data_IF_997696992294
#
_entry.id   IF_997696992294
#
_cell.length_a   1.000
_cell.length_b   1.000
_cell.length_c   1.000
_cell.angle_alpha   90.00
_cell.angle_beta   90.00
_cell.angle_gamma   90.00
#
_symmetry.space_group_name_H-M   'P 1'
#
loop_
_entity.id
_entity.type
_entity.pdbx_description
1 polymer ?
#
# COMPACT_ATOMS: atom_id res chain seq x y z
N UNK A 1 1.55 10.96 22.40
CA UNK A 1 2.87 12.36 22.05
C UNK A 1 2.18 12.21 20.79
N UNK A 2 1.68 14.02 20.73
CA UNK A 2 1.57 14.64 19.56
C UNK A 2 2.42 14.75 18.25
N UNK A 3 2.65 13.63 17.67
CA UNK A 3 3.49 13.50 16.58
C UNK A 3 2.96 13.75 15.26
N UNK A 4 2.93 15.39 15.01
CA UNK A 4 2.73 15.70 13.75
C UNK A 4 3.56 15.26 12.81
N UNK A 5 3.15 14.21 12.52
CA UNK A 5 4.03 13.40 11.46
C UNK A 5 3.76 13.77 9.49
N UNK A 6 4.26 14.63 9.53
CA UNK A 6 4.02 15.50 8.00
C UNK A 6 4.31 14.94 6.51
N UNK A 7 3.81 14.31 5.63
CA UNK A 7 4.29 13.56 4.62
C UNK A 7 5.02 14.62 4.15
N UNK A 8 5.94 14.12 2.88
CA UNK A 8 6.14 15.06 2.10
C UNK A 8 5.03 14.95 1.19
N UNK A 9 5.17 16.35 0.72
CA UNK A 9 3.90 17.04 -0.95
C UNK A 9 3.98 16.61 -1.64
N UNK A 10 5.34 15.58 -2.32
CA UNK A 10 5.63 14.86 -3.98
C UNK A 10 4.61 13.83 -3.68
N UNK A 11 4.80 13.08 -2.04
CA UNK A 11 4.55 11.86 -1.88
C UNK A 11 2.91 11.56 -2.09
N UNK A 12 2.30 12.95 -1.17
CA UNK A 12 0.82 12.88 -0.87
C UNK A 12 0.27 13.34 -2.40
N UNK A 13 1.19 14.12 -3.13
CA UNK A 13 0.36 14.60 -4.51
C UNK A 13 0.31 13.15 -5.77
N UNK A 14 1.31 12.04 -4.97
CA UNK A 14 1.38 10.76 -6.03
C UNK A 14 -0.09 9.98 -5.55
N UNK A 15 -0.50 10.03 -4.02
CA UNK A 15 -1.71 9.33 -3.92
C UNK A 15 -2.62 10.14 -4.23
N UNK A 16 -2.92 11.40 -4.26
CA UNK A 16 -4.01 12.49 -5.21
C UNK A 16 -4.27 11.47 -6.74
N UNK A 17 -3.39 11.28 -7.45
CA UNK A 17 -2.97 10.61 -8.69
C UNK A 17 -3.56 9.25 -8.49
N UNK A 18 -3.29 8.44 -7.70
CA UNK A 18 -3.44 6.99 -7.52
C UNK A 18 -5.17 6.84 -7.06
N UNK A 19 -5.43 7.85 -6.00
CA UNK A 19 -6.80 7.70 -5.92
C UNK A 19 -8.06 8.27 -7.09
N UNK A 20 -7.52 9.54 -8.02
CA UNK A 20 -8.05 9.51 -8.98
C UNK A 20 -8.30 8.47 -10.42
N UNK A 21 -7.19 7.52 -10.44
CA UNK A 21 -7.06 6.35 -10.81
C UNK A 21 -8.12 5.35 -10.49
N UNK A 22 -8.13 4.94 -9.58
CA UNK A 22 -8.68 4.16 -8.90
C UNK A 22 -10.70 4.72 -8.97
N UNK A 23 -10.77 5.93 -8.68
CA UNK A 23 -12.52 6.18 -8.64
C UNK A 23 -12.95 6.59 -9.95
N UNK A 24 -11.65 6.67 -11.15
CA UNK A 24 -12.25 6.60 -12.92
C UNK A 24 -12.00 5.11 -13.11
N UNK A 25 -11.71 4.22 -12.65
CA UNK A 25 -11.32 2.64 -13.01
C UNK A 25 -12.99 1.84 -13.19
N UNK A 26 -13.50 1.21 -13.85
CA UNK A 26 -14.54 0.36 -13.95
C UNK A 26 -13.96 -1.08 -13.34
N UNK A 27 -13.21 -1.63 -14.02
CA UNK A 27 -12.39 -2.89 -13.49
C UNK A 27 -11.00 -2.60 -13.01
N UNK A 28 -10.23 -3.38 -12.05
CA UNK A 28 -9.40 -3.73 -11.44
C UNK A 28 -8.53 -4.37 -10.84
N UNK A 29 -7.42 -4.99 -11.50
CA UNK A 29 -6.72 -6.37 -11.64
C UNK A 29 -5.33 -5.54 -10.11
N UNK A 30 -6.08 -6.71 -8.78
CA UNK A 30 -4.89 -6.37 -7.94
C UNK A 30 -3.44 -7.50 -8.29
N UNK A 31 -1.98 -7.10 -8.07
CA UNK A 31 -0.92 -8.18 -7.82
C UNK A 31 -0.41 -7.83 -6.61
N UNK A 32 -0.04 -8.59 -6.02
CA UNK A 32 0.41 -9.00 -4.26
C UNK A 32 1.04 -9.65 -3.87
N UNK A 33 2.02 -9.32 -3.17
CA UNK A 33 2.92 -10.62 -2.44
C UNK A 33 2.24 -11.58 -1.63
N UNK A 34 2.60 -12.87 -1.46
CA UNK A 34 1.95 -13.78 -0.81
C UNK A 34 2.44 -13.94 0.81
N UNK A 35 3.35 -13.07 1.49
CA UNK A 35 3.72 -12.89 2.76
C UNK A 35 2.41 -11.97 3.30
N UNK A 36 2.73 -11.13 4.63
CA UNK A 36 1.94 -10.98 4.97
C UNK A 36 1.61 -9.14 5.10
N UNK A 37 2.56 -8.79 4.88
CA UNK A 37 2.48 -7.24 3.91
C UNK A 37 1.73 -7.52 2.98
N UNK A 38 1.92 -8.31 1.88
CA UNK A 38 1.24 -7.80 0.97
C UNK A 38 -0.15 -8.62 0.90
N UNK A 39 -0.62 -9.51 1.66
CA UNK A 39 -1.94 -10.18 1.79
C UNK A 39 -2.74 -8.86 2.52
N UNK A 40 -1.91 -7.89 3.69
CA UNK A 40 -2.43 -7.03 4.15
C UNK A 40 -2.73 -6.28 3.07
N UNK A 41 -2.05 -5.40 2.17
CA UNK A 41 -1.91 -4.38 0.99
C UNK A 41 -3.20 -5.16 0.49
N UNK A 42 -3.25 -6.27 -0.11
CA UNK A 42 -4.14 -7.17 -1.10
C UNK A 42 -5.93 -6.55 -0.39
N UNK A 43 -6.00 -7.39 0.69
CA UNK A 43 -7.01 -6.97 1.86
C UNK A 43 -7.67 -5.56 1.74
N UNK A 44 -6.86 -4.86 1.81
CA UNK A 44 -7.02 -3.12 2.09
C UNK A 44 -7.25 -3.02 1.02
N UNK A 45 -6.82 -2.73 -0.41
CA UNK A 45 -7.00 -2.80 -1.58
C UNK A 45 -8.36 -3.60 -2.37
N UNK A 46 -8.63 -4.34 -2.50
CA UNK A 46 -9.86 -5.35 -2.63
C UNK A 46 -11.21 -4.66 -1.97
N UNK A 47 -10.74 -4.79 -0.89
CA UNK A 47 -11.96 -4.47 0.53
C UNK A 47 -12.42 -2.62 -0.13
N UNK A 48 -11.43 -1.73 -0.48
CA UNK A 48 -11.41 -0.38 -1.20
C UNK A 48 -12.35 -0.19 -2.42
N UNK A 49 -11.75 -0.80 -3.66
CA UNK A 49 -12.45 -1.30 -4.89
C UNK A 49 -14.05 -1.97 -4.90
N UNK A 50 -14.45 -2.71 -3.77
CA UNK A 50 -15.33 -3.49 -3.91
C UNK A 50 -16.24 -2.23 -2.96
N UNK A 51 -15.93 -1.46 -2.20
CA UNK A 51 -16.95 -0.50 -2.06
C UNK A 51 -17.07 0.33 -2.75
N UNK A 52 -16.30 0.97 -3.28
CA UNK A 52 -16.87 1.86 -4.92
C UNK A 52 -17.56 0.99 -5.76
N UNK A 53 -18.14 -0.11 -5.37
CA UNK A 53 -18.54 -0.81 -6.51
C UNK A 53 -17.80 -0.61 -7.86
N UNK A 54 -16.63 -1.35 -7.83
CA UNK A 54 -15.34 -1.85 -8.86
C UNK A 54 -15.46 -2.88 -9.20
N UNK A 55 -15.41 -3.36 -10.27
CA UNK A 55 -15.18 -5.00 -10.46
C UNK A 55 -13.37 -4.76 -9.63
N UNK A 56 -13.21 -6.09 -9.24
CA UNK A 56 -11.86 -6.03 -8.83
C UNK A 56 -11.70 -7.79 -8.53
N UNK A 57 -10.26 -7.91 -8.93
CA UNK A 57 -9.73 -9.25 -8.59
C UNK A 57 -8.12 -9.61 -8.54
N UNK A 58 -8.16 -9.71 -7.66
CA UNK A 58 -6.81 -10.08 -6.84
C UNK A 58 -6.06 -11.70 -7.02
N UNK A 59 -4.37 -11.33 -6.96
CA UNK A 59 -3.93 -12.70 -7.34
C UNK A 59 -2.74 -12.41 -6.28
N UNK A 60 -2.04 -13.19 -5.91
CA UNK A 60 -1.08 -13.26 -4.72
C UNK A 60 0.24 -14.25 -5.32
N UNK A 61 1.04 -13.59 -5.95
CA UNK A 61 2.46 -13.91 -6.35
C UNK A 61 3.27 -14.43 -5.16
N UNK A 62 4.34 -15.32 -5.75
CA UNK A 62 5.25 -15.82 -4.32
C UNK A 62 6.38 -14.74 -5.41
N UNK A 63 6.70 -14.10 -6.29
CA UNK A 63 7.52 -13.29 -6.63
C UNK A 63 6.95 -12.19 -7.84
N UNK A 64 7.81 -11.34 -8.27
CA UNK A 64 7.36 -10.71 -9.49
C UNK A 64 7.23 -11.52 -10.63
N UNK A 65 6.00 -11.79 -11.44
CA UNK A 65 5.99 -12.03 -12.59
C UNK A 65 5.27 -11.54 -13.78
N UNK A 66 5.91 -11.22 -14.67
CA UNK A 66 5.72 -10.02 -16.11
C UNK A 66 4.23 -11.01 -16.49
N UNK A 67 4.65 -12.17 -16.53
CA UNK A 67 4.01 -12.96 -18.07
C UNK A 67 2.49 -12.83 -17.18
N UNK A 68 2.13 -13.12 -15.56
CA UNK A 68 0.84 -13.43 -14.69
C UNK A 68 0.35 -11.81 -14.94
N UNK A 69 1.29 -10.93 -14.97
CA UNK A 69 0.61 -9.27 -15.31
C UNK A 69 0.53 -9.32 -16.34
N UNK A 70 0.91 -9.63 -17.20
CA UNK A 70 0.84 -9.29 -18.40
C UNK A 70 -0.51 -9.80 -19.22
N UNK A 71 -0.42 -11.11 -18.70
CA UNK A 71 -1.96 -11.61 -18.73
C UNK A 71 -3.06 -11.04 -18.18
N UNK A 72 -3.02 -10.93 -16.95
CA UNK A 72 -4.04 -10.09 -16.38
C UNK A 72 -4.11 -8.98 -16.16
N UNK A 73 -3.40 -8.11 -17.18
CA UNK A 73 -3.88 -6.95 -17.73
C UNK A 73 -4.49 -6.46 -19.26
N UNK A 74 -5.30 -7.82 -19.36
CA UNK A 74 -6.07 -7.82 -20.48
C UNK A 74 -7.11 -7.27 -21.05
N UNK A 75 -7.75 -7.34 -22.15
CA UNK A 75 -8.68 -6.70 -22.47
C UNK A 75 -10.38 -6.26 -21.38
N UNK A 76 -10.42 -4.90 -20.90
CA UNK A 76 -11.78 -4.70 -19.97
C UNK A 76 -11.22 -4.53 -18.66
N UNK A 77 -9.71 -4.26 -18.50
CA UNK A 77 -8.81 -4.19 -17.04
C UNK A 77 -8.87 -2.22 -17.12
N UNK A 78 -9.26 -1.93 -16.38
CA UNK A 78 -8.86 -0.14 -16.32
C UNK A 78 -7.48 0.10 -15.76
N UNK A 79 -7.55 -0.51 -14.82
CA UNK A 79 -6.24 -0.38 -13.82
C UNK A 79 -5.71 -1.84 -13.07
N UNK A 80 -4.24 -1.58 -13.20
CA UNK A 80 -3.33 -2.79 -12.69
C UNK A 80 -3.10 -1.93 -11.25
N UNK A 81 -3.39 -2.90 -10.51
CA UNK A 81 -2.35 -2.31 -8.67
C UNK A 81 -1.79 -3.44 -8.52
N UNK A 82 -0.53 -3.04 -8.46
CA UNK A 82 1.02 -3.89 -7.68
C UNK A 82 1.13 -3.60 -6.34
N UNK A 83 0.73 -4.44 -5.09
CA UNK A 83 1.12 -4.02 -4.13
C UNK A 83 2.45 -5.20 -4.02
N UNK A 84 3.51 -4.30 -2.90
CA UNK A 84 4.89 -5.19 -2.36
C UNK A 84 5.45 -5.94 -3.28
N UNK A 85 5.78 -5.38 -4.05
CA UNK A 85 6.53 -6.03 -5.30
C UNK A 85 6.69 -4.71 -6.83
N UNK A 86 7.49 -5.05 -7.80
CA UNK A 86 7.17 -4.38 -9.06
C UNK A 86 8.15 -3.02 -9.08
N UNK A 87 8.89 -2.63 -7.97
CA UNK A 87 9.92 -1.17 -7.78
C UNK A 87 10.94 -1.32 -8.62
N UNK A 88 11.35 -2.83 -8.62
CA UNK A 88 12.67 -3.45 -9.25
C UNK A 88 12.25 -3.59 -10.78
N UNK A 89 11.29 -3.95 -11.26
CA UNK A 89 10.61 -4.38 -12.25
C UNK A 89 9.82 -3.05 -13.48
N UNK A 90 10.58 -1.95 -12.96
CA UNK A 90 9.41 -0.75 -13.53
C UNK A 90 9.78 -0.63 -14.98
N UNK A 91 10.81 -0.79 -15.71
CA UNK A 91 11.02 -0.82 -17.07
C UNK A 91 10.08 -1.65 -18.10
N UNK A 92 9.54 -3.29 -16.96
CA UNK A 92 9.18 -4.19 -17.77
C UNK A 92 8.03 -3.57 -17.76
N UNK A 93 7.10 -2.95 -16.43
CA UNK A 93 5.91 -2.17 -16.38
C UNK A 93 5.53 -1.35 -17.23
N UNK A 94 6.56 -0.65 -17.35
CA UNK A 94 5.94 1.08 -18.21
C UNK A 94 5.74 0.33 -20.06
N UNK A 95 6.52 -0.93 -20.57
CA UNK A 95 6.49 -1.47 -21.78
C UNK A 95 5.03 -1.85 -21.74
N UNK A 96 4.49 -2.01 -20.73
CA UNK A 96 3.00 -2.88 -21.16
C UNK A 96 2.20 -2.17 -21.65
N UNK A 97 2.42 -0.58 -21.35
CA UNK A 97 0.95 0.46 -21.66
C UNK A 97 0.16 0.57 -21.36
N UNK A 98 -0.01 0.25 -19.99
CA UNK A 98 -0.91 -0.05 -19.27
C UNK A 98 -1.64 1.27 -18.17
N UNK A 99 -2.85 1.43 -17.54
CA UNK A 99 -2.27 2.30 -15.93
C UNK A 99 -2.47 1.35 -15.31
N UNK A 100 -1.52 1.86 -14.88
CA UNK A 100 -0.83 1.33 -13.19
C UNK A 100 -0.18 2.23 -12.05
N UNK A 101 -0.27 1.60 -10.90
CA UNK A 101 -0.12 2.08 -9.47
C UNK A 101 0.84 0.88 -8.92
N UNK A 102 1.42 1.26 -8.58
CA UNK A 102 2.99 0.61 -7.93
C UNK A 102 3.08 0.89 -6.33
N UNK A 103 2.98 -0.12 -5.59
CA UNK A 103 2.39 0.66 -3.90
C UNK A 103 3.67 -0.52 -3.21
N UNK A 104 4.78 -0.16 -3.01
CA UNK A 104 5.90 -0.74 -2.90
C UNK A 104 7.02 -0.31 -2.00
N UNK A 105 7.75 -1.04 -1.03
CA UNK A 105 8.91 0.14 0.06
C UNK A 105 10.09 -0.39 -0.64
N UNK A 106 10.13 -1.67 -1.49
CA UNK A 106 11.51 -1.92 -1.68
C UNK A 106 12.00 -1.20 -2.66
N UNK A 107 13.50 -1.38 -2.71
CA UNK A 107 14.75 -0.92 -3.58
C UNK A 107 14.00 -0.69 -5.08
N UNK A 108 14.03 0.18 -5.49
CA UNK A 108 13.18 0.44 -6.83
C UNK A 108 14.58 0.41 -7.97
N UNK A 109 14.12 -0.05 -9.05
CA UNK A 109 15.10 0.36 -10.10
C UNK A 109 15.83 1.60 -10.81
N UNK A 110 14.44 2.38 -10.42
CA UNK A 110 14.30 4.11 -10.83
C UNK A 110 12.94 4.76 -10.28
N UNK A 111 12.64 5.55 -10.45
CA UNK A 111 11.68 6.17 -10.63
C UNK A 111 10.58 6.26 -12.12
N UNK A 112 9.40 6.49 -12.10
CA UNK A 112 8.57 6.38 -13.39
C UNK A 112 7.72 7.34 -13.35
N UNK A 113 7.49 8.14 -14.67
CA UNK A 113 6.96 9.19 -15.03
C UNK A 113 5.48 8.91 -15.51
N UNK A 114 5.47 7.05 -15.78
CA UNK A 114 4.42 6.12 -16.31
C UNK A 114 3.26 5.66 -15.85
N UNK A 115 4.30 5.05 -14.90
CA UNK A 115 3.26 3.97 -13.73
C UNK A 115 3.45 5.24 -12.37
N UNK A 116 2.12 5.32 -11.73
CA UNK A 116 2.01 5.90 -10.77
C UNK A 116 2.66 4.98 -9.30
N UNK A 117 3.54 5.66 -9.10
CA UNK A 117 4.79 4.70 -8.31
C UNK A 117 4.69 5.60 -6.89
N UNK A 118 3.72 4.85 -5.99
CA UNK A 118 4.30 4.64 -4.86
C UNK A 118 4.83 4.13 -3.62
N UNK A 119 6.54 4.74 -3.80
CA UNK A 119 7.82 4.04 -3.01
C UNK A 119 8.13 5.17 -2.40
N UNK A 120 8.49 5.33 -1.00
CA UNK A 120 9.17 5.79 -0.37
C UNK A 120 10.26 5.78 -0.32
N UNK A 121 11.26 5.31 -0.91
CA UNK A 121 12.51 5.30 -1.20
C UNK A 121 13.20 6.33 -2.44
N UNK A 122 12.47 6.13 -3.01
CA UNK A 122 12.10 7.32 -4.56
C UNK A 122 12.98 8.53 -4.22
N UNK A 123 12.03 9.12 -2.69
CA UNK A 123 12.37 10.41 -2.35
C UNK A 123 13.45 10.44 -1.02
N UNK A 124 14.21 9.36 -0.86
CA UNK A 124 15.48 9.41 0.07
C UNK A 124 15.52 9.04 1.15
N UNK A 125 13.98 7.95 1.17
CA UNK A 125 13.78 8.09 2.68
C UNK A 125 13.84 6.16 2.70
N UNK A 126 14.15 5.69 4.45
CA UNK A 126 14.32 4.20 4.67
C UNK A 126 12.95 3.68 4.28
N UNK A 127 12.98 2.92 3.26
CA UNK A 127 11.87 2.39 2.92
C UNK A 127 10.88 0.91 4.16
N UNK A 128 12.44 0.54 4.55
CA UNK A 128 11.50 -0.77 5.38
C UNK A 128 11.01 0.21 6.78
N UNK A 129 11.15 1.13 7.16
CA UNK A 129 11.05 2.12 8.38
C UNK A 129 9.42 2.50 8.06
N UNK A 130 9.71 3.19 6.62
CA UNK A 130 8.91 4.44 6.84
C UNK A 130 7.44 3.80 6.51
N UNK A 131 7.22 3.11 5.80
CA UNK A 131 6.19 2.40 5.30
C UNK A 131 6.47 0.70 4.79
N UNK A 132 5.27 0.17 4.77
CA UNK A 132 5.19 -0.94 4.21
C UNK A 132 4.07 -1.20 2.88
N UNK A 133 3.85 -2.01 1.79
CA UNK A 133 2.78 -1.75 1.13
C UNK A 133 1.47 -2.15 1.70
N UNK A 134 1.14 -3.01 2.55
CA UNK A 134 0.03 -2.67 3.41
C UNK A 134 -0.30 -1.18 4.00
N UNK A 135 0.74 -0.72 4.55
CA UNK A 135 -0.13 0.92 5.40
C UNK A 135 0.56 2.34 4.00
N UNK A 136 0.99 1.72 2.89
CA UNK A 136 0.84 2.57 1.48
C UNK A 136 -0.67 2.22 1.03
N UNK A 137 -1.15 1.07 1.18
CA UNK A 137 -2.47 0.69 0.56
C UNK A 137 -3.92 1.35 1.37
N UNK A 138 -3.43 1.21 2.73
CA UNK A 138 -4.30 2.05 3.57
C UNK A 138 -4.50 3.64 3.35
N UNK A 139 -2.90 4.26 3.46
CA UNK A 139 -3.27 5.70 3.29
C UNK A 139 -3.93 6.26 1.72
N UNK A 140 -3.62 5.42 0.54
CA UNK A 140 -4.40 5.59 -0.98
C UNK A 140 -5.85 4.96 -0.29
N UNK A 141 -6.62 4.63 0.51
CA UNK A 141 -7.51 4.01 0.83
C UNK A 141 -8.32 4.97 1.50
N UNK A 142 -7.55 5.67 2.92
CA UNK A 142 -7.99 7.01 2.89
C UNK A 142 -8.39 7.98 2.40
N UNK A 143 -7.36 8.09 1.33
CA UNK A 143 -7.23 9.29 0.64
C UNK A 143 -8.32 9.07 -0.49
N UNK A 144 -9.05 7.56 -0.87
CA UNK A 144 -10.08 7.72 -1.98
C UNK A 144 -11.41 7.81 -1.39
N UNK A 145 -11.59 7.31 0.19
CA UNK A 145 -12.75 7.18 1.12
C UNK A 145 -11.78 7.56 2.49
N UNK A 146 -12.16 8.51 3.35
CA UNK A 146 -12.39 8.52 4.88
C UNK A 146 -12.77 6.95 5.19
N UNK A 147 -14.16 6.73 4.71
CA UNK A 147 -14.68 5.62 5.48
C UNK A 147 -14.23 4.41 5.43
N UNK A 148 -12.79 4.40 5.22
CA UNK A 148 -11.86 3.34 4.98
C UNK A 148 -10.89 2.76 6.35
N UNK A 149 -11.20 3.86 7.04
CA UNK A 149 -10.39 3.56 8.82
C UNK A 149 -10.62 2.28 9.30
N UNK A 150 -12.06 1.51 9.00
CA UNK A 150 -11.85 0.48 9.89
C UNK A 150 -11.30 -0.67 9.00
N UNK A 151 -10.46 -0.76 7.94
CA UNK A 151 -9.39 -1.52 7.66
C UNK A 151 -8.22 -1.08 7.97
N UNK A 152 -7.72 -0.58 8.93
CA UNK A 152 -6.95 -0.37 9.65
C UNK A 152 -5.78 -1.39 9.89
N UNK A 153 -6.72 -2.28 11.05
CA UNK A 153 -6.42 -3.65 11.51
C UNK A 153 -5.59 -4.52 10.49
N UNK A 154 -6.16 -4.39 9.21
CA UNK A 154 -5.37 -5.52 8.13
C UNK A 154 -4.11 -4.83 7.72
N UNK A 155 -4.07 -3.41 7.25
CA UNK A 155 -2.95 -2.99 7.34
C UNK A 155 -1.74 -2.86 8.37
N UNK A 156 -1.83 -2.36 9.56
CA UNK A 156 -0.97 -2.95 10.58
C UNK A 156 -0.86 -4.53 10.94
N UNK A 157 -1.83 -5.36 10.42
CA UNK A 157 -0.99 -6.57 10.37
C UNK A 157 0.50 -6.85 9.66
N UNK A 158 0.48 -6.30 8.60
CA UNK A 158 0.98 -6.18 7.27
C UNK A 158 2.28 -5.84 7.92
N UNK A 159 1.94 -4.21 7.87
CA UNK A 159 2.90 -3.48 8.77
C UNK A 159 4.13 -4.33 10.52
N UNK A 160 3.51 -5.01 11.25
CA UNK A 160 3.48 -5.99 12.19
C UNK A 160 4.61 -7.28 11.54
N UNK A 161 4.11 -7.70 10.72
CA UNK A 161 4.58 -9.16 10.06
C UNK A 161 5.99 -8.48 8.97
N UNK A 162 5.67 -7.11 8.86
CA UNK A 162 7.15 -6.45 7.76
C UNK A 162 7.70 -6.22 9.16
N UNK A 163 7.93 -6.46 10.35
CA UNK A 163 8.96 -5.48 11.04
C UNK A 163 8.92 -4.45 12.08
N UNK A 164 8.28 -3.48 10.49
CA UNK A 164 8.70 -2.37 11.23
C UNK A 164 7.96 -1.16 12.10
N UNK A 165 7.65 -2.21 13.22
CA UNK A 165 7.15 -1.81 14.43
C UNK A 165 8.07 -1.61 15.35
N UNK A 166 9.29 -2.59 15.28
CA UNK A 166 10.44 -2.80 16.25
C UNK A 166 11.04 -1.40 16.84
N UNK A 167 11.47 -0.52 15.69
CA UNK A 167 12.33 0.13 16.36
C UNK A 167 11.70 1.62 16.56
N UNK A 168 10.54 1.27 16.73
CA UNK A 168 9.71 2.54 16.53
C UNK A 168 8.95 3.19 15.17
N UNK A 169 7.70 3.23 14.97
CA UNK A 169 6.70 3.83 13.81
C UNK A 169 7.72 5.36 13.05
N UNK A 170 7.93 5.33 11.92
CA UNK A 170 8.26 6.68 11.28
C UNK A 170 6.89 6.48 10.16
N UNK A 171 7.13 7.92 9.04
CA UNK A 171 6.60 8.12 8.35
C UNK A 171 5.54 7.84 7.49
N UNK A 172 4.99 6.76 6.81
CA UNK A 172 3.45 6.82 6.79
C UNK A 172 2.71 5.69 8.33
N UNK A 173 3.38 5.09 8.46
CA UNK A 173 3.00 3.93 9.50
C UNK A 173 3.29 5.06 10.96
N UNK A 174 3.58 6.00 11.42
CA UNK A 174 3.53 7.17 11.89
C UNK A 174 2.19 7.70 11.67
N UNK A 175 2.39 8.41 10.77
CA UNK A 175 1.20 9.27 10.32
C UNK A 175 0.01 8.55 10.55
N UNK A 176 -0.22 7.14 9.96
CA UNK A 176 -1.27 6.80 10.35
C UNK A 176 -2.05 5.92 11.41
N UNK A 177 -0.62 5.79 12.34
CA UNK A 177 -0.77 5.52 14.12
C UNK A 177 -1.59 6.83 14.77
N UNK A 178 -0.80 8.07 14.20
CA UNK A 178 -1.10 8.83 14.89
C UNK A 178 -2.75 9.45 15.05
N UNK A 179 -2.75 9.51 13.03
CA UNK A 179 -4.55 9.68 13.01
C UNK A 179 -5.31 8.78 13.64
N UNK A 180 -5.28 7.49 13.04
CA UNK A 180 -6.11 6.34 14.58
C UNK A 180 -6.02 6.64 15.75
N UNK A 181 -4.96 7.30 16.17
CA UNK A 181 -5.39 7.64 17.63
C UNK A 181 -6.10 8.64 17.81
N UNK A 182 -6.27 9.69 16.85
CA UNK A 182 -7.27 10.83 17.07
C UNK A 182 -8.49 10.68 16.46
N UNK A 183 -8.36 9.77 16.31
CA UNK A 183 -10.02 9.13 15.78
C UNK A 183 -10.70 8.12 17.08
N UNK A 184 -9.63 7.66 17.90
CA UNK A 184 -9.84 6.24 18.94
C UNK A 184 -9.94 5.42 18.56
N UNK A 185 -9.66 4.95 17.38
CA UNK A 185 -9.32 3.42 16.59
C UNK A 185 -8.23 2.57 16.60
N UNK A 186 -7.22 3.49 17.73
CA UNK A 186 -5.68 2.56 18.33
C UNK A 186 -5.48 3.12 19.76
N UNK A 187 -5.08 2.11 20.34
CA UNK A 187 -4.67 2.82 21.79
C UNK A 187 -3.64 2.05 22.42
N UNK A 188 -2.32 3.24 22.14
CA UNK A 188 -0.89 2.71 22.67
C UNK A 188 -1.28 1.64 24.76
N UNK A 189 -0.42 0.82 24.42
CA UNK A 189 -0.39 0.23 26.20
C UNK A 189 0.77 -0.11 25.98
N UNK A 190 1.33 0.11 27.34
CA UNK A 190 2.66 -0.20 27.82
C UNK A 190 2.67 -1.74 28.55
N UNK A 191 3.53 -2.41 27.59
CA UNK A 191 3.95 -3.90 28.63
C UNK A 191 3.84 -5.06 27.93
N UNK A 192 3.72 -6.24 28.42
CA UNK A 192 3.24 -7.67 27.30
C UNK A 192 1.69 -7.95 26.83
N UNK A 193 1.91 -8.17 25.66
CA UNK A 193 0.58 -8.64 25.49
C UNK A 193 0.24 -10.28 25.46
N UNK A 194 1.74 -10.58 25.94
CA UNK A 194 1.64 -12.50 26.33
C UNK A 194 1.55 -12.34 27.86
N UNK A 195 0.57 -13.22 28.66
CA UNK A 195 0.68 -13.10 30.46
C UNK A 195 1.82 -13.35 30.70
N UNK A 196 2.16 -13.28 32.09
CA UNK A 196 3.71 -13.77 32.73
C UNK A 196 3.61 -15.13 32.56
N UNK A 197 4.68 -15.65 32.05
CA UNK A 197 4.74 -17.27 32.07
C UNK A 197 4.70 -17.90 33.78
N UNK A 198 4.25 -18.87 33.92
CA UNK A 198 4.05 -19.23 34.86
C UNK A 198 5.38 -19.50 35.74
#
# INVERSE_FOLDING_TARGET
>A
MDVNVQLPENLLNRFIIAAAAVRECAEARVFSHNDADGIGAASVLVSMLTRLGKGVQATMLKSFDLEAVTAGAGPGVDLVIIADMGSSNLSALEALDRRMVVLDHHRPEKDSDKVVHLNPSVLKVDGARYACASTLSMLLAVTVDENNWDLLPMAFAGMVGDRQHLQGLTGVNAHLFSEAGKRGLVQERKGSLLPPGP
#
